data_IF_434257248761
#
_entry.id   IF_434257248761
#
_cell.length_a   1.000
_cell.length_b   1.000
_cell.length_c   1.000
_cell.angle_alpha   90.00
_cell.angle_beta   90.00
_cell.angle_gamma   90.00
#
_symmetry.space_group_name_H-M   'P 1'
#
loop_
_entity.id
_entity.type
_entity.pdbx_description
1 polymer ?
#
# COMPACT_ATOMS: atom_id res chain seq x y z
N UNK A 1 -23.30 5.94 -25.93
CA UNK A 1 -23.87 6.66 -24.78
C UNK A 1 -22.51 7.20 -23.69
N UNK A 2 -22.09 8.27 -24.16
CA UNK A 2 -21.13 8.55 -23.34
C UNK A 2 -20.94 8.66 -21.57
N UNK A 3 -19.78 7.59 -21.46
CA UNK A 3 -19.43 7.94 -19.84
C UNK A 3 -19.47 8.88 -19.44
N UNK A 4 -19.94 9.81 -18.59
CA UNK A 4 -19.74 10.63 -17.57
C UNK A 4 -18.56 10.31 -16.73
N UNK A 5 -17.21 10.95 -17.29
CA UNK A 5 -16.28 10.93 -16.14
C UNK A 5 -17.06 12.07 -15.30
N UNK A 6 -17.06 12.14 -14.00
CA UNK A 6 -17.45 12.77 -12.91
C UNK A 6 -16.15 13.03 -12.57
N UNK A 7 -15.58 14.56 -12.52
CA UNK A 7 -14.99 15.04 -12.06
C UNK A 7 -15.12 15.19 -10.31
N UNK A 8 -14.10 13.97 -9.44
CA UNK A 8 -14.25 13.90 -8.23
C UNK A 8 -13.43 15.24 -7.49
N UNK A 9 -13.85 15.80 -6.76
CA UNK A 9 -12.71 17.63 -6.10
C UNK A 9 -11.40 16.91 -5.65
N UNK A 10 -10.58 17.41 -5.83
CA UNK A 10 -8.98 17.29 -5.77
C UNK A 10 -9.42 17.75 -4.13
N UNK A 11 -8.80 17.49 -3.08
CA UNK A 11 -8.20 17.87 -1.93
C UNK A 11 -7.03 18.33 -2.01
N UNK A 12 -6.73 19.60 -2.67
CA UNK A 12 -5.74 20.42 -3.18
C UNK A 12 -5.40 20.32 -4.46
N UNK A 13 -5.74 21.04 -5.37
CA UNK A 13 -5.67 20.98 -6.41
C UNK A 13 -4.35 21.62 -6.97
N UNK A 14 -3.52 22.48 -6.57
CA UNK A 14 -2.58 23.53 -6.72
C UNK A 14 -1.19 22.52 -5.94
N UNK A 15 -1.04 21.83 -5.62
CA UNK A 15 0.14 20.82 -5.49
C UNK A 15 0.14 19.63 -6.66
N UNK A 16 1.50 19.47 -7.34
CA UNK A 16 2.01 18.36 -7.89
C UNK A 16 1.81 17.14 -6.97
N UNK A 17 1.23 16.07 -7.64
CA UNK A 17 1.06 14.82 -7.05
C UNK A 17 2.43 13.77 -6.84
N UNK A 18 2.46 13.33 -5.58
CA UNK A 18 3.44 12.59 -5.61
C UNK A 18 4.00 11.38 -6.67
N UNK A 19 2.36 10.86 -6.63
CA UNK A 19 2.32 9.73 -7.42
C UNK A 19 1.26 10.26 -8.49
N UNK A 20 1.34 9.52 -10.07
CA UNK A 20 0.86 10.08 -11.36
C UNK A 20 1.17 8.33 -11.53
N UNK A 21 -0.20 8.02 -11.54
CA UNK A 21 -0.39 6.18 -12.81
C UNK A 21 -1.35 6.68 -13.70
N UNK A 22 -1.18 6.61 -15.36
CA UNK A 22 -2.30 6.70 -16.18
C UNK A 22 -2.22 5.40 -16.83
N UNK A 23 -3.38 4.28 -17.02
CA UNK A 23 -3.82 3.51 -17.59
C UNK A 23 -2.53 2.36 -17.27
N UNK A 24 -1.93 2.06 -16.84
CA UNK A 24 -1.54 0.96 -16.10
C UNK A 24 -1.32 -0.68 -16.41
N UNK A 25 -0.79 -1.07 -17.20
CA UNK A 25 -0.98 -2.31 -17.16
C UNK A 25 0.14 -3.60 -16.82
N UNK A 26 -0.10 -4.31 -16.23
CA UNK A 26 0.94 -5.69 -15.63
C UNK A 26 0.51 -6.69 -16.82
N UNK A 27 1.33 -7.20 -16.80
CA UNK A 27 1.24 -8.64 -17.63
C UNK A 27 2.30 -9.50 -17.27
N UNK A 28 2.09 -10.95 -16.86
CA UNK A 28 2.84 -12.12 -16.24
C UNK A 28 3.03 -12.77 -17.38
N UNK A 29 4.47 -12.90 -18.37
CA UNK A 29 4.31 -13.80 -19.50
C UNK A 29 4.37 -15.26 -18.20
N UNK A 30 3.68 -16.53 -18.66
CA UNK A 30 3.54 -17.75 -17.52
C UNK A 30 4.03 -19.12 -18.43
N UNK A 31 4.06 -20.16 -18.23
CA UNK A 31 4.49 -21.11 -19.14
C UNK A 31 2.90 -21.63 -19.80
N UNK A 32 2.09 -21.26 -19.04
CA UNK A 32 0.52 -22.00 -19.38
C UNK A 32 -0.21 -20.79 -20.32
N UNK A 33 0.73 -19.62 -21.06
CA UNK A 33 -0.37 -18.40 -21.50
C UNK A 33 0.03 -17.02 -20.84
N UNK A 34 -0.17 -16.24 -21.02
CA UNK A 34 0.71 -14.78 -20.47
C UNK A 34 -1.02 -14.22 -19.31
N UNK A 35 -1.26 -13.89 -18.55
CA UNK A 35 -1.78 -13.69 -17.11
C UNK A 35 -1.54 -12.06 -17.26
N UNK A 36 -3.12 -11.00 -17.05
CA UNK A 36 -3.27 -10.05 -16.96
C UNK A 36 -3.19 -9.66 -15.87
N UNK A 37 -2.82 -8.95 -14.65
CA UNK A 37 -2.83 -8.81 -13.65
C UNK A 37 -3.33 -7.54 -13.06
N UNK A 38 -2.89 -6.50 -13.97
CA UNK A 38 -3.64 -5.10 -13.83
C UNK A 38 -3.79 -4.31 -15.16
N UNK A 39 -5.27 -3.88 -15.36
CA UNK A 39 -5.53 -3.96 -16.96
C UNK A 39 -5.86 -2.09 -16.65
N UNK A 40 -5.63 -1.28 -17.26
CA UNK A 40 -5.53 0.25 -17.58
C UNK A 40 -5.97 0.87 -16.46
N UNK A 41 -5.45 0.65 -15.30
CA UNK A 41 -5.70 1.26 -14.47
C UNK A 41 -4.75 2.90 -13.89
N UNK A 42 -6.05 3.55 -13.37
CA UNK A 42 -5.30 4.99 -13.34
C UNK A 42 -5.49 5.69 -12.11
N UNK A 43 -4.85 6.31 -11.45
CA UNK A 43 -5.21 7.04 -9.85
C UNK A 43 -3.81 8.46 -9.67
N UNK A 44 -4.09 9.39 -9.22
CA UNK A 44 -3.15 10.23 -8.37
C UNK A 44 -3.00 9.75 -6.39
N UNK A 45 -1.74 10.31 -6.49
CA UNK A 45 -1.60 10.07 -4.90
C UNK A 45 -0.56 11.63 -4.84
N UNK A 46 -1.82 12.44 -3.61
CA UNK A 46 -1.03 13.38 -2.80
C UNK A 46 -0.87 13.51 -1.46
N UNK A 47 -0.59 14.11 -0.48
CA UNK A 47 -0.08 14.05 0.63
C UNK A 47 -2.12 13.75 1.04
N UNK A 48 -2.41 12.25 0.89
CA UNK A 48 -3.45 11.76 1.42
C UNK A 48 -3.38 10.63 1.68
N UNK A 49 -4.13 9.40 2.15
CA UNK A 49 -4.39 8.37 2.52
C UNK A 49 -5.60 7.85 1.56
N UNK A 50 -5.25 7.45 0.53
CA UNK A 50 -5.33 6.33 -0.63
C UNK A 50 -5.62 5.01 -0.34
N UNK A 51 -6.91 4.52 -0.01
CA UNK A 51 -7.07 2.99 0.28
C UNK A 51 -7.05 2.41 -1.65
N UNK A 52 -6.75 1.31 -1.55
CA UNK A 52 -6.99 0.11 -2.91
C UNK A 52 -7.69 -1.15 -1.97
N UNK A 53 -8.96 -0.90 -2.52
CA UNK A 53 -9.61 -2.30 -2.11
C UNK A 53 -9.81 -3.23 -3.10
N UNK A 54 -10.72 -4.56 -2.72
CA UNK A 54 -10.97 -5.61 -3.52
C UNK A 54 -10.35 -6.97 -3.41
N UNK A 55 -11.37 -8.00 -3.81
CA UNK A 55 -10.82 -9.39 -3.64
C UNK A 55 -9.31 -9.73 -3.47
N UNK A 56 -9.00 -10.85 -2.88
CA UNK A 56 -7.80 -11.49 -3.29
C UNK A 56 -7.43 -11.58 -4.98
N UNK A 57 -6.30 -11.57 -4.74
CA UNK A 57 -5.92 -11.78 -6.77
C UNK A 57 -6.52 -10.69 -7.62
N UNK A 58 -7.15 -9.54 -7.22
CA UNK A 58 -7.19 -8.38 -7.80
C UNK A 58 -6.51 -7.28 -8.62
N UNK A 59 -5.20 -7.57 -8.15
CA UNK A 59 -4.18 -7.15 -8.94
C UNK A 59 -3.89 -5.83 -7.83
N UNK A 60 -3.97 -5.84 -6.39
CA UNK A 60 -4.12 -4.93 -5.29
C UNK A 60 -2.29 -4.65 -5.72
N UNK A 61 -1.79 -5.63 -4.81
CA UNK A 61 -0.11 -6.44 -4.64
C UNK A 61 0.82 -5.84 -5.39
N UNK A 62 0.01 -6.22 -6.45
CA UNK A 62 0.87 -5.54 -7.72
C UNK A 62 1.12 -4.16 -8.76
N UNK A 63 0.01 -3.42 -8.15
CA UNK A 63 0.01 -2.22 -8.40
C UNK A 63 1.42 -1.56 -7.36
N UNK A 64 0.94 -1.97 -6.37
CA UNK A 64 2.23 -1.36 -5.22
C UNK A 64 3.91 -1.58 -5.74
N UNK A 65 4.02 -2.68 -5.95
CA UNK A 65 5.05 -3.54 -6.54
C UNK A 65 5.75 -2.69 -7.88
N UNK A 66 4.58 -2.85 -9.03
CA UNK A 66 5.08 -2.05 -10.32
C UNK A 66 5.30 -0.60 -9.85
N UNK A 67 4.86 0.09 -8.69
CA UNK A 67 5.75 1.78 -8.20
C UNK A 67 6.75 1.40 -8.01
N UNK A 68 7.38 0.45 -7.26
CA UNK A 68 8.88 0.28 -6.98
C UNK A 68 9.59 -0.66 -7.62
N UNK A 69 8.78 -0.97 -9.19
CA UNK A 69 9.63 -1.81 -10.17
C UNK A 69 10.14 -3.02 -9.10
N UNK A 70 9.28 -3.79 -8.47
CA UNK A 70 9.34 -5.07 -7.74
C UNK A 70 9.10 -6.47 -8.13
N UNK A 71 8.25 -5.99 -9.40
CA UNK A 71 7.92 -7.43 -9.97
C UNK A 71 8.87 -8.05 -10.72
N UNK A 72 8.57 -9.52 -10.74
CA UNK A 72 9.49 -10.19 -10.92
C UNK A 72 9.73 -10.66 -12.55
N UNK A 73 10.70 -10.82 -12.99
CA UNK A 73 11.46 -10.52 -14.56
C UNK A 73 10.78 -10.71 -15.49
N UNK A 74 9.38 -11.70 -15.36
CA UNK A 74 8.38 -12.29 -16.45
C UNK A 74 7.26 -11.42 -16.41
N UNK A 75 7.46 -10.10 -15.94
CA UNK A 75 6.16 -9.09 -15.74
C UNK A 75 6.76 -8.46 -17.18
N UNK A 76 5.75 -7.70 -17.66
CA UNK A 76 5.40 -6.32 -18.58
C UNK A 76 4.94 -5.75 -17.57
N UNK A 77 5.08 -4.21 -17.91
CA UNK A 77 4.95 -3.33 -17.23
C UNK A 77 4.92 -1.75 -18.39
N UNK A 78 3.62 -1.54 -18.43
CA UNK A 78 3.09 -0.56 -19.57
C UNK A 78 1.94 0.24 -18.68
N UNK A 79 2.26 1.60 -19.01
CA UNK A 79 1.69 2.61 -18.85
C UNK A 79 1.98 3.82 -19.59
N UNK A 80 0.96 4.72 -19.82
CA UNK A 80 0.67 6.25 -20.04
C UNK A 80 1.74 7.06 -19.58
N UNK A 81 1.41 6.69 -18.06
CA UNK A 81 2.44 7.60 -16.98
C UNK A 81 2.36 6.76 -15.98
N UNK A 82 3.65 6.23 -15.40
CA UNK A 82 3.97 5.65 -13.78
C UNK A 82 4.96 6.69 -13.24
N UNK A 83 4.33 7.63 -13.17
CA UNK A 83 5.45 8.61 -12.08
C UNK A 83 5.59 9.26 -10.63
N UNK A 84 6.65 9.52 -10.05
CA UNK A 84 7.04 9.99 -8.86
C UNK A 84 7.69 11.50 -8.81
N UNK A 85 6.63 12.11 -8.21
CA UNK A 85 7.05 13.39 -8.31
C UNK A 85 7.78 13.86 -9.96
N UNK A 86 6.95 13.54 -10.85
CA UNK A 86 7.40 13.90 -12.23
C UNK A 86 8.49 13.21 -12.36
N UNK A 87 9.12 12.01 -12.25
CA UNK A 87 10.19 11.30 -12.57
C UNK A 87 9.59 10.20 -13.48
N UNK A 88 9.85 9.54 -14.32
CA UNK A 88 9.30 8.70 -14.81
C UNK A 88 9.83 6.71 -13.97
N UNK A 89 9.00 6.71 -13.53
CA UNK A 89 9.19 4.96 -12.94
C UNK A 89 9.86 3.88 -14.00
N UNK A 90 9.04 3.88 -15.46
CA UNK A 90 9.43 3.05 -16.08
C UNK A 90 10.93 2.78 -16.68
N UNK A 91 11.36 4.35 -17.30
CA UNK A 91 12.33 4.77 -17.77
C UNK A 91 13.63 4.77 -16.88
N UNK A 92 13.29 4.90 -15.47
CA UNK A 92 14.83 5.09 -14.56
C UNK A 92 15.77 4.23 -14.41
N UNK A 93 16.48 4.51 -14.24
CA UNK A 93 17.79 3.77 -14.84
C UNK A 93 17.86 3.05 -12.93
N UNK A 94 18.56 1.84 -13.03
CA UNK A 94 18.96 1.13 -11.43
C UNK A 94 19.47 2.06 -10.27
N UNK A 95 20.12 2.92 -11.20
CA UNK A 95 20.87 4.56 -10.08
C UNK A 95 19.63 5.05 -9.63
N UNK A 96 18.91 5.64 -10.47
CA UNK A 96 17.48 6.63 -9.66
C UNK A 96 16.51 5.67 -8.79
N UNK A 97 15.92 4.43 -9.60
CA UNK A 97 15.31 3.92 -8.57
C UNK A 97 16.02 3.01 -7.36
N UNK A 98 17.51 3.34 -7.60
CA UNK A 98 17.83 2.85 -5.93
C UNK A 98 17.88 4.46 -4.81
N UNK A 99 17.64 5.15 -5.64
CA UNK A 99 17.77 6.79 -4.98
C UNK A 99 15.61 6.88 -4.35
N UNK A 100 15.22 6.24 -5.05
CA UNK A 100 13.39 6.21 -4.76
C UNK A 100 13.21 4.96 -3.61
N UNK A 101 13.52 3.91 -3.85
CA UNK A 101 13.37 3.12 -3.41
C UNK A 101 13.88 3.26 -1.54
N UNK A 102 12.97 2.82 -0.89
CA UNK A 102 13.17 3.27 0.50
C UNK A 102 13.71 4.52 1.24
N UNK A 103 14.25 5.51 0.13
CA UNK A 103 14.40 6.75 0.68
C UNK A 103 13.44 7.42 0.58
N UNK A 104 12.20 7.34 -0.75
CA UNK A 104 11.87 8.64 -1.31
C UNK A 104 10.21 7.39 -1.31
N UNK A 105 9.84 6.44 -1.18
CA UNK A 105 8.95 5.16 -1.52
C UNK A 105 9.57 3.79 -0.79
N UNK A 106 8.55 4.16 0.47
CA UNK A 106 8.81 2.90 1.30
C UNK A 106 7.70 1.66 1.42
N UNK A 107 7.56 0.45 1.28
CA UNK A 107 6.41 -0.60 1.32
C UNK A 107 6.53 -1.53 2.90
N UNK A 108 5.63 -1.34 3.20
CA UNK A 108 5.50 -2.11 4.61
C UNK A 108 4.89 -3.42 4.03
N UNK A 109 5.27 -4.39 4.16
CA UNK A 109 4.63 -5.93 3.23
C UNK A 109 3.68 -6.69 4.49
N UNK A 110 2.92 -7.76 4.05
CA UNK A 110 1.85 -7.96 4.71
C UNK A 110 2.46 -8.87 6.35
N UNK A 111 3.50 -9.56 5.98
CA UNK A 111 4.24 -10.50 7.29
C UNK A 111 5.30 -9.87 7.50
N UNK A 112 6.17 -9.40 8.78
CA UNK A 112 6.75 -9.04 9.09
C UNK A 112 8.36 -9.93 9.05
N UNK A 113 7.55 -11.34 9.06
CA UNK A 113 9.07 -12.15 9.30
C UNK A 113 9.68 -12.66 8.17
N UNK A 114 9.04 -12.46 6.67
CA UNK A 114 9.74 -12.59 5.71
C UNK A 114 10.16 -10.84 5.26
N UNK A 115 10.01 -10.11 6.24
CA UNK A 115 10.71 -8.58 5.96
C UNK A 115 12.15 -8.59 7.04
N UNK A 116 11.99 -9.62 7.73
CA UNK A 116 13.20 -9.23 9.00
C UNK A 116 14.06 -10.32 8.78
N UNK A 117 15.53 -10.24 8.20
CA UNK A 117 16.39 -11.22 8.20
C UNK A 117 16.92 -11.68 9.84
N UNK A 118 16.45 -13.23 10.25
CA UNK A 118 16.43 -13.73 11.24
C UNK A 118 18.02 -14.02 11.99
N UNK A 119 18.83 -13.68 11.50
CA UNK A 119 20.30 -13.76 12.20
C UNK A 119 20.86 -12.16 12.22
N UNK A 120 20.13 -11.15 12.15
CA UNK A 120 20.18 -10.02 12.55
C UNK A 120 19.56 -9.06 13.23
N UNK A 121 20.13 -8.52 14.17
CA UNK A 121 19.48 -8.13 15.26
C UNK A 121 18.49 -7.18 14.99
N UNK A 122 16.97 -6.45 15.43
CA UNK A 122 16.15 -5.89 14.90
C UNK A 122 16.64 -4.22 14.69
N UNK A 123 17.34 -4.08 15.69
CA UNK A 123 17.88 -2.72 15.69
C UNK A 123 18.79 -2.54 14.31
N UNK A 124 19.96 -3.69 14.36
CA UNK A 124 20.48 -3.19 13.42
C UNK A 124 19.75 -3.22 12.14
N UNK A 125 19.07 -3.81 11.70
CA UNK A 125 18.44 -4.15 10.38
C UNK A 125 18.06 -2.35 9.87
N UNK A 126 17.25 -1.87 11.18
CA UNK A 126 16.49 -0.68 11.30
C UNK A 126 17.73 0.53 11.08
N UNK A 127 19.07 0.29 11.97
CA UNK A 127 20.17 1.14 11.29
C UNK A 127 20.56 1.09 10.01
N UNK A 128 20.87 -0.02 9.41
CA UNK A 128 21.41 -0.48 8.40
C UNK A 128 20.75 0.43 6.80
N UNK A 129 19.04 -0.04 6.91
CA UNK A 129 18.13 0.54 6.33
C UNK A 129 18.49 2.43 6.31
N UNK A 130 18.92 2.63 7.46
CA UNK A 130 18.81 4.16 7.32
C UNK A 130 20.78 4.67 7.06
N UNK A 131 21.30 3.65 7.25
CA UNK A 131 22.86 3.86 6.54
C UNK A 131 22.72 4.19 4.86
N UNK A 132 21.42 2.62 4.00
CA UNK A 132 21.54 2.37 2.89
C UNK A 132 21.31 4.26 1.82
N UNK A 133 20.69 4.51 2.58
CA UNK A 133 19.93 6.13 2.04
C UNK A 133 21.03 7.24 2.74
N UNK A 134 21.77 7.51 4.01
CA UNK A 134 22.47 8.51 4.87
C UNK A 134 23.71 7.96 4.96
N UNK A 135 24.82 8.87 4.37
CA UNK A 135 26.29 8.93 4.69
C UNK A 135 26.69 9.32 5.96
N UNK A 136 26.19 8.42 7.07
CA UNK A 136 26.06 8.61 8.49
C UNK A 136 27.28 7.12 9.21
N UNK A 137 27.91 7.37 9.85
CA UNK A 137 28.38 6.42 10.73
C UNK A 137 27.28 5.44 11.59
N UNK A 138 27.96 4.53 12.15
CA UNK A 138 27.50 3.56 12.75
C UNK A 138 26.99 3.98 14.38
N UNK A 139 26.99 4.99 15.15
CA UNK A 139 26.90 5.67 16.36
C UNK A 139 25.32 6.46 15.92
N UNK A 140 25.55 7.27 15.35
CA UNK A 140 24.14 8.16 14.15
C UNK A 140 23.20 7.44 13.95
N UNK A 141 23.70 6.15 13.18
CA UNK A 141 22.65 5.52 12.76
C UNK A 141 21.93 4.57 13.59
N UNK A 142 23.03 4.39 14.71
CA UNK A 142 22.23 3.47 15.85
C UNK A 142 21.21 4.42 17.04
N UNK A 143 21.50 5.52 17.14
CA UNK A 143 20.94 6.62 17.77
C UNK A 143 19.42 6.71 17.04
N UNK A 144 19.49 7.27 15.50
CA UNK A 144 18.09 7.19 14.95
C UNK A 144 17.31 6.17 15.01
N UNK A 145 17.81 4.84 14.49
CA UNK A 145 17.42 3.53 15.09
C UNK A 145 16.58 3.64 16.63
N UNK A 146 16.94 3.94 17.61
CA UNK A 146 16.47 4.00 19.21
C UNK A 146 15.59 5.01 18.70
N UNK A 147 15.43 5.85 18.52
CA UNK A 147 14.26 7.39 18.15
C UNK A 147 13.14 6.55 17.80
N UNK A 148 13.49 6.15 16.20
CA UNK A 148 11.96 5.36 15.31
C UNK A 148 11.48 4.38 16.52
N UNK A 149 12.72 3.20 17.06
CA UNK A 149 11.97 1.91 17.80
C UNK A 149 10.75 3.00 19.01
N UNK A 150 11.25 4.01 19.62
CA UNK A 150 10.42 4.92 20.42
C UNK A 150 9.35 5.32 19.56
N UNK A 151 9.34 6.52 18.21
CA UNK A 151 8.32 6.61 17.61
C UNK A 151 7.24 5.67 17.14
N UNK A 152 7.39 4.27 17.49
CA UNK A 152 6.89 3.07 16.60
C UNK A 152 6.22 2.74 18.53
N UNK A 153 6.43 3.32 19.30
CA UNK A 153 5.87 2.63 20.66
C UNK A 153 6.12 1.78 21.30
N UNK A 154 7.62 1.10 20.89
CA UNK A 154 8.40 0.26 21.46
C UNK A 154 9.39 0.58 22.91
N UNK A 155 8.90 -0.28 23.92
CA UNK A 155 8.89 -0.15 25.23
C UNK A 155 10.41 -0.88 25.28
N UNK A 156 11.58 -0.20 26.25
CA UNK A 156 12.72 -0.39 26.27
C UNK A 156 13.31 -0.49 25.15
N UNK A 157 13.79 0.43 23.89
CA UNK A 157 13.99 0.63 22.42
C UNK A 157 15.73 -0.28 22.57
N UNK A 158 16.36 0.03 23.60
CA UNK A 158 18.05 -0.39 23.59
C UNK A 158 18.08 -1.68 24.25
N UNK A 159 17.00 -2.14 24.45
CA UNK A 159 16.70 -3.76 25.13
C UNK A 159 16.49 -4.41 23.44
N UNK A 160 14.93 -3.80 23.10
CA UNK A 160 14.69 -4.51 21.63
C UNK A 160 15.76 -4.36 20.72
N UNK A 161 16.69 -3.49 20.89
CA UNK A 161 17.71 -3.17 19.38
C UNK A 161 18.18 -4.48 19.23
N UNK A 162 18.91 -4.97 20.37
CA UNK A 162 19.72 -6.16 20.64
C UNK A 162 19.07 -7.44 20.41
N UNK A 163 17.95 -7.66 20.26
CA UNK A 163 16.97 -8.68 19.79
C UNK A 163 17.07 -9.09 18.40
N UNK A 164 17.00 -10.66 18.34
CA UNK A 164 16.52 -11.55 17.03
C UNK A 164 15.02 -11.22 16.62
N UNK A 165 14.51 -11.32 15.49
CA UNK A 165 13.69 -11.56 14.99
C UNK A 165 12.66 -12.47 15.61
N UNK A 166 13.15 -13.52 15.82
CA UNK A 166 12.95 -14.98 16.48
C UNK A 166 12.56 -14.33 18.37
N UNK A 167 12.66 -13.40 18.74
CA UNK A 167 12.66 -12.83 19.99
C UNK A 167 11.16 -11.95 20.60
N UNK A 168 10.83 -11.66 19.36
CA UNK A 168 9.81 -10.49 19.76
C UNK A 168 8.74 -11.10 19.16
N UNK A 169 7.53 -10.27 19.68
CA UNK A 169 5.96 -10.65 19.46
C UNK A 169 5.87 -10.39 18.02
N UNK A 170 4.39 -10.97 17.67
CA UNK A 170 4.40 -10.15 16.35
C UNK A 170 4.01 -9.00 15.98
N UNK A 171 3.47 -8.81 16.90
CA UNK A 171 2.97 -7.68 17.15
C UNK A 171 4.14 -6.39 16.94
N UNK A 172 4.86 -6.60 17.91
CA UNK A 172 6.64 -6.06 17.90
C UNK A 172 7.32 -6.34 16.64
N UNK A 173 6.94 -7.36 16.23
CA UNK A 173 7.80 -7.84 14.50
C UNK A 173 7.06 -6.29 13.83
N UNK A 174 5.90 -6.34 13.83
CA UNK A 174 5.20 -5.13 12.83
C UNK A 174 5.28 -3.98 13.02
N UNK A 175 5.59 -3.49 14.02
CA UNK A 175 5.96 -2.03 14.71
C UNK A 175 7.52 -1.89 14.13
N UNK A 176 8.52 -3.28 14.17
CA UNK A 176 9.83 -3.03 13.99
C UNK A 176 10.06 -2.55 12.30
N UNK A 177 8.80 -3.48 11.30
CA UNK A 177 9.49 -3.44 10.21
C UNK A 177 8.76 -2.00 9.45
N UNK A 178 7.68 -1.46 10.60
CA UNK A 178 7.21 -0.53 10.12
C UNK A 178 8.55 0.95 10.62
N UNK A 179 9.14 0.71 11.68
CA UNK A 179 10.07 1.57 11.97
C UNK A 179 11.58 1.50 10.73
N UNK A 180 11.65 0.55 10.42
CA UNK A 180 12.24 0.39 9.35
C UNK A 180 11.88 0.29 8.15
N UNK A 181 11.00 0.84 7.71
CA UNK A 181 10.16 1.16 6.24
C UNK A 181 10.03 2.87 6.33
N UNK A 182 9.86 3.64 7.64
CA UNK A 182 9.98 4.78 7.83
C UNK A 182 11.06 5.77 8.59
N UNK A 183 12.12 5.31 8.74
CA UNK A 183 13.56 5.53 8.90
C UNK A 183 14.36 6.10 8.29
N UNK A 184 14.18 6.07 6.92
CA UNK A 184 14.63 7.58 5.82
C UNK A 184 13.82 8.46 5.36
N UNK A 185 12.30 8.54 6.46
CA UNK A 185 11.90 9.87 6.09
C UNK A 185 10.81 10.14 4.45
N UNK A 186 10.21 8.64 4.23
CA UNK A 186 9.84 8.60 2.57
C UNK A 186 8.85 9.89 2.65
N UNK A 187 8.83 10.09 1.41
CA UNK A 187 7.46 10.74 0.96
C UNK A 187 6.39 9.93 0.97
N UNK A 188 6.10 8.87 0.70
CA UNK A 188 5.04 7.78 -0.02
C UNK A 188 5.61 6.62 0.85
N UNK A 189 4.60 5.96 1.70
CA UNK A 189 4.14 4.64 1.58
C UNK A 189 3.32 3.90 1.08
N UNK A 190 3.55 2.32 0.73
CA UNK A 190 2.91 1.89 0.56
C UNK A 190 2.40 0.75 1.74
N UNK A 191 1.20 0.09 2.27
CA UNK A 191 1.16 -0.65 3.08
C UNK A 191 0.21 -1.72 2.87
N UNK A 192 0.97 -2.69 2.38
CA UNK A 192 0.13 -3.90 1.43
C UNK A 192 -0.32 -4.71 2.94
N UNK A 193 -1.92 -4.63 3.12
CA UNK A 193 -2.21 -5.63 4.46
C UNK A 193 -0.96 -5.30 5.50
N UNK A 194 -1.13 -4.51 6.29
CA UNK A 194 0.07 -4.10 7.53
C UNK A 194 -0.51 -4.81 8.56
N UNK A 195 -1.51 -5.25 8.34
CA UNK A 195 -2.48 -5.29 9.75
C UNK A 195 -3.22 -6.96 9.50
N UNK A 196 -3.10 -7.72 8.47
CA UNK A 196 -3.60 -8.92 8.28
C UNK A 196 -3.96 -10.09 9.45
N UNK A 197 -2.61 -9.88 9.74
CA UNK A 197 -1.86 -11.50 10.78
C UNK A 197 -2.34 -11.05 12.19
N UNK A 198 -2.88 -9.92 12.30
CA UNK A 198 -2.86 -9.20 13.96
C UNK A 198 -4.04 -9.45 14.37
N UNK A 199 -4.50 -9.54 16.23
CA UNK A 199 -5.74 -9.39 16.53
C UNK A 199 -6.23 -8.22 16.56
N UNK A 200 -7.24 -7.55 16.47
CA UNK A 200 -7.93 -6.48 17.20
C UNK A 200 -7.47 -5.30 17.50
N UNK A 201 -7.10 -5.88 18.81
CA UNK A 201 -6.39 -4.36 19.61
C UNK A 201 -5.00 -4.26 18.99
N UNK A 202 -4.26 -5.14 18.57
CA UNK A 202 -2.95 -4.84 18.11
C UNK A 202 -2.94 -4.24 16.93
N UNK A 203 -3.83 -4.51 16.17
CA UNK A 203 -4.27 -3.54 14.64
C UNK A 203 -4.61 -2.26 14.97
N UNK A 204 -5.49 -1.93 15.39
CA UNK A 204 -5.77 -0.97 15.73
C UNK A 204 -4.90 0.45 16.48
N UNK A 205 -3.87 -0.72 17.23
CA UNK A 205 -2.80 0.26 17.84
C UNK A 205 -1.38 0.51 16.57
N UNK A 206 -1.53 -0.49 15.35
CA UNK A 206 -0.24 -0.08 14.90
C UNK A 206 -1.13 0.87 13.65
N UNK A 207 -2.47 0.88 12.97
CA UNK A 207 -2.79 1.88 12.46
C UNK A 207 -2.91 3.45 12.71
N UNK A 208 -2.77 3.22 14.74
CA UNK A 208 -2.80 4.48 15.26
C UNK A 208 -1.39 4.91 15.31
N UNK A 209 -0.27 4.33 14.94
CA UNK A 209 0.97 4.50 15.16
C UNK A 209 1.25 5.35 13.66
N UNK A 210 0.29 4.79 12.46
CA UNK A 210 1.18 4.91 11.28
C UNK A 210 0.25 5.89 10.72
N UNK A 211 -0.88 6.15 11.36
CA UNK A 211 -1.68 7.16 11.10
C UNK A 211 -0.78 8.36 12.02
N UNK A 212 -0.39 8.84 12.86
CA UNK A 212 0.70 9.56 13.75
C UNK A 212 1.57 9.88 12.67
N UNK A 213 1.94 9.26 12.42
CA UNK A 213 3.65 9.39 11.57
C UNK A 213 3.08 9.68 10.02
N UNK A 214 2.46 9.19 9.29
CA UNK A 214 2.04 9.51 8.03
C UNK A 214 1.66 11.19 8.27
N UNK A 215 0.87 11.64 8.89
CA UNK A 215 0.31 13.00 9.32
C UNK A 215 1.37 14.07 9.35
N UNK A 216 2.31 13.60 10.96
CA UNK A 216 3.10 14.62 11.01
C UNK A 216 4.10 14.70 10.63
N UNK A 217 4.82 13.46 9.57
CA UNK A 217 5.80 13.92 8.44
C UNK A 217 4.94 14.23 6.87
N UNK A 218 3.64 14.65 6.79
CA UNK A 218 3.28 14.60 5.70
C UNK A 218 3.13 14.29 4.15
N UNK A 219 3.16 12.50 4.83
CA UNK A 219 3.39 11.71 3.39
C UNK A 219 1.97 11.56 2.66
N UNK A 220 2.39 10.38 1.55
CA UNK A 220 0.91 10.27 1.25
C UNK A 220 1.44 8.45 1.41
N UNK A 221 -0.41 8.01 1.62
CA UNK A 221 -0.14 6.71 2.25
C UNK A 221 -0.74 5.79 0.69
N UNK A 222 -0.41 4.55 0.38
CA UNK A 222 -0.95 4.07 -0.43
C UNK A 222 -1.35 2.35 0.67
N UNK A 223 -2.62 2.31 0.93
CA UNK A 223 -3.13 1.33 1.99
C UNK A 223 -3.90 0.43 1.43
N UNK A 224 -3.23 -0.40 0.86
CA UNK A 224 -3.74 -1.45 0.29
C UNK A 224 -4.64 -3.03 1.39
N UNK A 225 -5.72 -3.25 1.21
CA UNK A 225 -6.56 -3.76 2.46
C UNK A 225 -7.99 -4.46 1.39
N UNK A 226 -8.22 -5.38 2.06
CA UNK A 226 -10.15 -5.86 1.72
C UNK A 226 -10.52 -6.05 2.57
N UNK A 227 -10.56 -4.96 4.09
CA UNK A 227 -11.43 -4.63 5.77
C UNK A 227 -12.05 -3.35 4.59
N UNK A 228 -13.06 -2.96 4.26
CA UNK A 228 -14.04 -2.04 3.90
C UNK A 228 -14.05 -1.05 5.19
N UNK A 229 -14.66 -1.66 6.09
CA UNK A 229 -14.71 -0.81 8.12
C UNK A 229 -13.63 -0.49 7.97
N UNK A 230 -12.70 -1.00 7.97
CA UNK A 230 -11.17 0.01 8.01
C UNK A 230 -10.86 1.00 7.53
N UNK A 231 -10.83 0.47 6.16
CA UNK A 231 -10.63 1.65 5.28
C UNK A 231 -11.91 3.35 5.42
N UNK A 232 -12.89 2.92 5.42
CA UNK A 232 -13.98 3.69 6.09
C UNK A 232 -13.42 4.69 6.86
N UNK A 233 -12.89 4.46 7.79
CA UNK A 233 -12.90 5.02 9.62
C UNK A 233 -11.02 5.81 8.82
N UNK A 234 -10.34 5.30 8.76
CA UNK A 234 -8.57 5.07 8.17
C UNK A 234 -8.34 6.09 6.69
N UNK A 235 -8.61 5.78 6.01
CA UNK A 235 -8.40 6.41 4.40
C UNK A 235 -9.35 7.72 3.82
N UNK A 236 -8.97 8.56 3.42
CA UNK A 236 -9.46 9.88 2.91
C UNK A 236 -10.17 9.32 1.18
N UNK A 237 -9.72 8.56 0.32
CA UNK A 237 -10.01 8.02 -0.53
C UNK A 237 -9.60 6.31 -0.60
N UNK A 238 -10.70 6.12 -1.90
CA UNK A 238 -10.72 4.19 -2.11
C UNK A 238 -11.03 4.00 -3.51
N UNK A 239 -10.36 3.65 -3.86
CA UNK A 239 -10.27 2.93 -5.25
C UNK A 239 -10.69 1.25 -5.47
N UNK A 240 -11.94 1.21 -5.82
CA UNK A 240 -12.21 -0.33 -5.56
C UNK A 240 -12.19 -1.35 -6.94
N UNK A 241 -11.19 -2.17 -6.75
CA UNK A 241 -10.80 -2.91 -7.89
C UNK A 241 -11.53 -4.20 -7.97
N UNK A 242 -11.58 -4.65 -9.40
CA UNK A 242 -11.67 -6.16 -9.23
C UNK A 242 -11.22 -6.54 -11.12
N UNK A 243 -10.37 -7.83 -10.88
CA UNK A 243 -10.07 -8.60 -11.89
C UNK A 243 -8.80 -7.82 -12.49
N UNK A 244 -7.71 -7.06 -11.86
CA UNK A 244 -7.35 -5.81 -12.47
C UNK A 244 -7.38 -4.26 -13.12
N UNK A 245 -9.37 -4.14 -12.85
CA UNK A 245 -9.59 -2.94 -13.06
C UNK A 245 -10.28 -2.35 -12.15
N UNK A 246 -10.08 -1.17 -12.05
CA UNK A 246 -10.75 0.04 -11.37
C UNK A 246 -11.72 -0.18 -11.75
N UNK A 247 -13.16 -0.34 -11.02
CA UNK A 247 -14.65 -0.59 -10.96
C UNK A 247 -15.24 1.05 -10.33
N UNK A 248 -14.78 1.57 -9.46
CA UNK A 248 -15.12 3.07 -8.73
C UNK A 248 -13.56 3.63 -8.21
N UNK A 249 -14.04 4.72 -7.84
CA UNK A 249 -13.65 5.45 -7.30
C UNK A 249 -13.75 6.77 -6.19
N UNK A 250 -14.27 6.47 -5.20
CA UNK A 250 -14.78 7.19 -4.32
C UNK A 250 -14.26 7.65 -3.04
N UNK A 251 -14.62 8.86 -1.90
CA UNK A 251 -14.18 9.27 -0.84
C UNK A 251 -14.22 7.97 -0.31
N UNK A 252 -13.69 8.00 1.13
CA UNK A 252 -14.03 7.24 2.09
C UNK A 252 -15.30 7.22 3.11
N UNK A 253 -15.15 8.39 3.13
CA UNK A 253 -16.62 8.35 3.99
C UNK A 253 -18.07 8.12 3.60
N UNK A 254 -17.44 8.35 1.51
CA UNK A 254 -18.74 8.06 1.13
C UNK A 254 -19.40 7.17 0.66
N UNK A 255 -18.53 6.04 1.05
CA UNK A 255 -18.47 4.61 0.91
C UNK A 255 -19.98 3.65 0.52
N UNK A 256 -20.61 4.44 1.39
CA UNK A 256 -22.12 4.06 1.26
C UNK A 256 -22.67 4.04 0.13
N UNK A 257 -22.41 5.13 -0.74
CA UNK A 257 -23.02 5.80 -1.78
C UNK A 257 -22.55 5.53 -3.43
N UNK A 258 -21.71 3.96 -3.17
CA UNK A 258 -21.20 3.19 -4.45
C UNK A 258 -22.25 3.20 -5.11
N UNK A 259 -21.86 3.48 -6.35
CA UNK A 259 -23.15 3.13 -7.64
C UNK A 259 -22.46 1.50 -8.42
N UNK A 260 -21.24 1.57 -8.37
CA UNK A 260 -21.11 -0.28 -9.31
C UNK A 260 -21.64 -1.02 -8.89
N UNK A 261 -22.27 -2.01 -9.49
CA UNK A 261 -23.06 -3.02 -8.89
C UNK A 261 -21.81 -4.10 -7.76
N UNK A 262 -20.39 -4.43 -8.33
CA UNK A 262 -19.15 -4.67 -7.93
C UNK A 262 -19.01 -4.16 -6.34
N UNK A 263 -18.96 -2.99 -6.31
CA UNK A 263 -18.45 -2.41 -5.27
C UNK A 263 -20.06 -2.15 -4.22
N UNK A 264 -21.50 -2.26 -4.60
CA UNK A 264 -22.59 -2.18 -3.73
C UNK A 264 -22.09 -3.90 -3.23
N UNK A 265 -22.16 -4.66 -3.54
CA UNK A 265 -22.27 -6.41 -3.76
C UNK A 265 -20.53 -6.53 -2.58
N UNK A 266 -19.81 -5.90 -2.91
CA UNK A 266 -18.39 -5.85 -2.26
C UNK A 266 -19.09 -5.23 -0.31
N UNK A 267 -19.64 -4.18 -0.37
CA UNK A 267 -20.22 -3.40 0.92
C UNK A 267 -21.46 -4.39 2.06
N UNK A 268 -22.52 -4.98 0.75
CA UNK A 268 -23.42 -5.78 1.35
C UNK A 268 -22.94 -7.27 1.80
N UNK A 269 -21.90 -7.43 1.05
CA UNK A 269 -21.24 -9.23 1.84
C UNK A 269 -20.43 -8.52 3.03
N UNK A 270 -20.15 -7.16 3.52
CA UNK A 270 -19.74 -7.85 4.96
C UNK A 270 -20.57 -7.64 6.39
N UNK A 271 -20.00 -8.55 7.25
CA UNK A 271 -20.97 -8.78 8.25
C UNK A 271 -21.19 -7.10 9.16
N UNK A 272 -22.67 -6.91 9.60
CA UNK A 272 -22.83 -5.82 10.31
C UNK A 272 -23.18 -6.51 11.94
N UNK A 273 -22.89 -5.25 12.66
CA UNK A 273 -23.03 -5.75 13.96
C UNK A 273 -24.76 -5.34 14.17
N UNK A 274 -24.63 -4.34 13.43
CA UNK A 274 -26.22 -3.87 13.60
C UNK A 274 -27.25 -4.56 12.81
N UNK A 275 -27.23 -5.32 12.31
CA UNK A 275 -28.36 -6.32 11.21
C UNK A 275 -27.95 -7.14 11.13
N UNK A 276 -28.74 -8.49 12.29
CA UNK A 276 -28.73 -9.72 12.14
C UNK A 276 -29.05 -9.87 10.97
N UNK A 277 -28.36 -10.71 10.05
CA UNK A 277 -28.60 -11.59 8.78
C UNK A 277 -28.60 -13.15 8.93
N UNK A 278 -29.21 -13.96 8.40
CA UNK A 278 -29.62 -15.26 8.40
C UNK A 278 -28.65 -15.72 7.54
N UNK A 279 -27.89 -15.17 6.10
CA UNK A 279 -26.99 -15.56 5.55
C UNK A 279 -26.47 -14.49 5.15
N UNK A 280 -25.12 -14.19 4.82
CA UNK A 280 -24.64 -12.88 3.96
C UNK A 280 -25.00 -13.36 2.76
N UNK A 281 -25.42 -12.02 1.95
CA UNK A 281 -25.07 -11.96 0.27
C UNK A 281 -24.11 -12.62 -0.09
N UNK A 282 -24.66 -13.78 -1.70
CA UNK A 282 -23.08 -14.16 -1.70
C UNK A 282 -22.87 -13.08 -3.67
N UNK A 283 -21.95 -11.72 -3.19
CA UNK A 283 -21.22 -11.38 -5.14
C UNK A 283 -21.79 -12.55 -5.88
N UNK A 284 -22.73 -12.14 -6.99
CA UNK A 284 -23.03 -12.77 -8.03
C UNK A 284 -21.92 -11.82 -8.87
N UNK A 285 -20.81 -12.92 -9.39
CA UNK A 285 -19.82 -11.80 -10.04
C UNK A 285 -20.77 -11.60 -11.82
N UNK A 286 -20.72 -10.46 -12.36
CA UNK A 286 -21.05 -10.37 -13.84
C UNK A 286 -19.69 -10.19 -14.93
N UNK A 287 -19.27 -11.48 -16.11
CA UNK A 287 -18.35 -11.60 -16.81
C UNK A 287 -18.43 -9.51 -17.49
N UNK A 288 -19.65 -9.41 -17.88
CA UNK A 288 -19.75 -7.99 -18.58
C UNK A 288 -18.49 -6.88 -17.54
N UNK A 289 -18.32 -7.19 -15.91
CA UNK A 289 -17.46 -6.00 -15.38
C UNK A 289 -16.19 -6.20 -16.67
N UNK A 290 -15.86 -7.48 -16.67
CA UNK A 290 -14.66 -7.23 -17.17
C UNK A 290 -13.96 -7.04 -18.80
N UNK A 291 -15.17 -6.75 -19.43
CA UNK A 291 -15.46 -6.88 -20.85
C UNK A 291 -14.84 -5.58 -21.29
N UNK A 292 -14.95 -4.25 -20.64
CA UNK A 292 -14.96 -3.11 -21.71
C UNK A 292 -13.37 -2.68 -21.59
N UNK A 293 -12.54 -3.31 -21.28
CA UNK A 293 -10.95 -3.11 -21.49
C UNK A 293 -10.39 -4.25 -21.80
N UNK A 294 -10.54 -5.01 -23.08
CA UNK A 294 -10.11 -6.02 -22.85
C UNK A 294 -9.09 -5.42 -24.80
N UNK A 295 -9.15 -4.24 -25.03
CA UNK A 295 -8.71 -3.85 -26.19
C UNK A 295 -7.15 -2.63 -25.43
N UNK A 296 -6.22 -3.63 -25.51
CA UNK A 296 -5.19 -2.79 -25.42
C UNK A 296 -4.63 -2.96 -26.91
N UNK A 297 -3.92 -2.20 -27.81
CA UNK A 297 -3.15 -1.79 -29.02
C UNK A 297 -1.87 -2.81 -29.24
#
# INVERSE_FOLDING_TARGET
MACVMSSIPNVNDDAEPLIEVDDLWVKFRLRSGDMTAVRGLSFTLGREKLAIVGESGSGKSTVGRALLGLLSPNAVVEAKALRFRGTDILSASPREMRQIRGARISMILQDPKFSLNPVITVGEQIAEAYRAHHKVGRHEAKKNALEMLEAVQIRSPERVYGLYPHQVSGGMGQRIMIAMMLISDPDVIIADEPTSALDVTVRLQILAILDDLVRKRGMGLIFISHDLNLVRSFCDRVVIMYGGQVMETIAAKDLDKVQHPYSRGLLDSLPSLETRRPALPVLRRDPAWLAQKEQYP
#
